data_IF_038292144608
#
_entry.id   IF_038292144608
#
_cell.length_a   1.000
_cell.length_b   1.000
_cell.length_c   1.000
_cell.angle_alpha   90.00
_cell.angle_beta   90.00
_cell.angle_gamma   90.00
#
_symmetry.space_group_name_H-M   'P 1'
#
loop_
_entity.id
_entity.type
_entity.pdbx_description
1 polymer ?
#
# COMPACT_ATOMS: atom_id res chain seq x y z
N UNK A 1 3.39 -35.81 15.84
CA UNK A 1 3.66 -35.68 14.11
C UNK A 1 3.72 -33.75 13.61
N UNK A 2 5.09 -33.92 13.56
CA UNK A 2 5.20 -32.00 13.20
C UNK A 2 5.34 -31.87 11.50
N UNK A 3 4.26 -31.40 11.10
CA UNK A 3 4.00 -31.05 9.28
C UNK A 3 5.02 -30.06 9.19
N UNK A 4 6.35 -29.80 9.05
CA UNK A 4 7.05 -28.79 8.51
C UNK A 4 6.77 -28.37 7.06
N UNK A 5 6.34 -27.09 6.95
CA UNK A 5 5.30 -26.53 5.70
C UNK A 5 6.31 -25.78 5.17
N UNK A 6 7.28 -25.85 4.04
CA UNK A 6 7.92 -24.91 3.67
C UNK A 6 7.23 -23.84 3.06
N UNK A 7 7.47 -22.43 3.81
CA UNK A 7 6.79 -21.13 3.59
C UNK A 7 7.29 -20.91 2.20
N UNK A 8 6.88 -20.69 1.22
CA UNK A 8 7.55 -20.12 -0.15
C UNK A 8 7.52 -18.37 -0.36
N UNK A 9 8.46 -17.99 -0.48
CA UNK A 9 8.76 -16.52 0.30
C UNK A 9 8.24 -15.38 -1.15
N UNK A 10 7.54 -15.02 -1.58
CA UNK A 10 7.31 -14.50 -2.99
C UNK A 10 8.46 -13.19 -2.79
N UNK A 11 9.51 -13.12 -3.48
CA UNK A 11 9.75 -11.88 -3.57
C UNK A 11 9.30 -11.26 -4.50
N UNK A 12 8.68 -10.12 -3.91
CA UNK A 12 7.86 -8.84 -4.80
C UNK A 12 9.27 -7.90 -5.05
N UNK A 13 9.69 -7.94 -6.09
CA UNK A 13 10.87 -6.98 -6.89
C UNK A 13 10.21 -5.86 -7.34
N UNK A 14 10.32 -4.96 -6.27
CA UNK A 14 10.44 -3.02 -6.62
C UNK A 14 11.27 -2.73 -6.93
N UNK A 15 11.32 -2.55 -8.71
CA UNK A 15 12.31 -1.85 -9.49
C UNK A 15 12.14 -0.78 -9.35
N UNK A 16 14.02 -0.36 -8.84
CA UNK A 16 14.01 0.97 -8.46
C UNK A 16 14.80 1.51 -10.13
N UNK A 17 14.09 2.51 -10.61
CA UNK A 17 14.26 2.93 -12.30
C UNK A 17 15.47 3.83 -11.81
N UNK A 18 16.56 3.86 -12.00
CA UNK A 18 18.13 4.41 -11.49
C UNK A 18 17.91 5.59 -13.48
N UNK A 19 17.52 6.85 -13.01
CA UNK A 19 17.85 8.05 -13.81
C UNK A 19 19.41 8.39 -13.95
N UNK A 20 19.39 8.13 -15.17
CA UNK A 20 21.50 8.38 -15.00
C UNK A 20 21.75 9.86 -15.21
N UNK A 21 22.74 10.03 -14.54
CA UNK A 21 23.46 11.51 -14.68
C UNK A 21 24.71 10.89 -15.68
N UNK A 22 24.82 12.21 -16.73
CA UNK A 22 25.79 11.78 -18.06
C UNK A 22 26.51 13.12 -17.32
N UNK A 23 28.04 12.50 -17.61
CA UNK A 23 28.98 14.03 -17.86
C UNK A 23 30.13 13.61 -16.74
N UNK A 24 31.30 13.29 -17.21
CA UNK A 24 32.68 13.54 -16.80
C UNK A 24 33.59 12.75 -16.96
N UNK A 25 34.09 13.28 -18.48
CA UNK A 25 35.36 12.21 -19.31
C UNK A 25 36.56 12.12 -18.31
N UNK A 26 37.25 11.10 -18.33
CA UNK A 26 38.95 10.72 -18.45
C UNK A 26 39.16 9.83 -18.57
N UNK A 27 39.87 8.91 -19.92
CA UNK A 27 40.84 8.38 -19.86
C UNK A 27 41.14 6.92 -19.36
N UNK A 28 41.14 5.90 -20.10
CA UNK A 28 42.50 5.21 -20.36
C UNK A 28 42.43 3.62 -19.43
N UNK A 29 42.28 2.70 -20.09
CA UNK A 29 43.38 1.61 -19.92
C UNK A 29 42.48 0.11 -20.46
N UNK A 30 43.20 -0.71 -21.10
CA UNK A 30 43.50 -1.85 -21.71
C UNK A 30 42.82 -3.12 -21.00
N UNK A 31 42.06 -3.71 -21.84
CA UNK A 31 41.86 -5.32 -22.12
C UNK A 31 41.23 -6.64 -21.29
N UNK A 32 39.96 -6.70 -22.12
CA UNK A 32 39.65 -7.86 -22.37
C UNK A 32 37.97 -7.87 -23.28
N UNK A 33 38.44 -8.69 -24.28
CA UNK A 33 37.04 -8.92 -25.31
C UNK A 33 36.50 -10.06 -25.27
N UNK A 34 35.75 -11.12 -26.06
CA UNK A 34 33.95 -10.73 -25.90
C UNK A 34 33.20 -11.96 -25.87
N UNK A 35 32.14 -11.85 -25.16
CA UNK A 35 31.16 -12.89 -25.73
C UNK A 35 30.08 -11.90 -26.38
N UNK A 36 29.35 -12.16 -26.73
CA UNK A 36 28.25 -11.20 -27.92
C UNK A 36 27.39 -12.08 -28.13
N UNK A 37 25.77 -12.01 -27.22
CA UNK A 37 24.81 -12.83 -27.72
C UNK A 37 24.05 -11.74 -28.14
N UNK A 38 23.73 -11.49 -29.65
CA UNK A 38 22.80 -10.50 -30.01
C UNK A 38 20.99 -11.21 -30.06
N UNK A 39 20.18 -9.99 -29.05
CA UNK A 39 18.93 -10.45 -30.02
C UNK A 39 18.10 -9.32 -29.97
N UNK A 40 18.16 -8.65 -31.16
CA UNK A 40 17.47 -7.15 -31.97
C UNK A 40 16.17 -7.91 -32.29
N UNK A 41 14.99 -6.66 -31.55
CA UNK A 41 13.79 -6.50 -32.38
C UNK A 41 13.51 -5.34 -32.55
N UNK A 42 13.10 -4.15 -33.00
CA UNK A 42 12.62 -2.85 -32.93
C UNK A 42 11.23 -3.73 -33.14
N UNK A 43 10.24 -2.76 -33.05
CA UNK A 43 8.81 -2.70 -33.50
C UNK A 43 8.19 -1.13 -33.24
N UNK A 44 8.41 -0.17 -34.37
CA UNK A 44 8.06 1.02 -34.41
C UNK A 44 6.35 0.41 -35.33
N UNK A 45 5.78 0.83 -35.41
CA UNK A 45 4.23 1.26 -35.86
C UNK A 45 3.06 1.41 -34.62
N UNK A 46 2.06 2.46 -35.07
CA UNK A 46 1.80 3.11 -36.19
C UNK A 46 0.36 3.87 -36.11
N UNK A 47 0.67 5.24 -36.90
CA UNK A 47 -0.59 5.63 -36.03
C UNK A 47 -1.93 5.11 -36.82
N UNK A 48 -3.03 5.20 -35.91
CA UNK A 48 -4.80 5.20 -36.77
C UNK A 48 -5.39 6.25 -35.88
N UNK A 49 -5.75 7.42 -36.95
CA UNK A 49 -6.85 8.46 -36.91
C UNK A 49 -8.46 7.98 -36.94
N UNK A 50 -9.22 7.76 -36.55
CA UNK A 50 -10.68 8.32 -36.37
C UNK A 50 -11.44 7.05 -37.21
N UNK A 51 -12.67 6.98 -36.67
CA UNK A 51 -14.04 6.19 -36.66
C UNK A 51 -15.16 6.46 -35.71
N UNK A 52 -15.73 7.35 -36.44
CA UNK A 52 -17.47 7.49 -35.87
C UNK A 52 -18.38 6.48 -35.94
N UNK A 53 -19.43 6.76 -35.11
CA UNK A 53 -20.57 6.40 -34.91
C UNK A 53 -20.92 4.66 -35.42
N UNK A 54 -21.87 4.56 -34.03
CA UNK A 54 -23.10 4.10 -34.21
C UNK A 54 -23.82 3.78 -32.73
N UNK A 55 -25.02 4.26 -33.00
CA UNK A 55 -26.47 4.06 -31.71
C UNK A 55 -27.07 2.52 -32.06
N UNK A 56 -27.29 1.62 -30.95
CA UNK A 56 -28.09 0.69 -31.37
C UNK A 56 -27.97 -0.09 -30.05
N UNK A 57 -29.21 -0.02 -29.49
CA UNK A 57 -30.23 -0.56 -28.35
C UNK A 57 -29.85 -2.37 -28.35
N UNK A 58 -30.08 -2.78 -26.55
CA UNK A 58 -30.81 -4.08 -26.68
C UNK A 58 -29.72 -5.17 -26.43
N UNK A 59 -29.56 -5.72 -24.82
CA UNK A 59 -30.94 -5.82 -24.06
C UNK A 59 -30.40 -7.38 -22.99
N UNK A 60 -30.97 -7.59 -22.23
CA UNK A 60 -31.33 -8.81 -21.64
C UNK A 60 -30.22 -9.20 -20.64
N UNK A 61 -30.47 -8.77 -19.12
CA UNK A 61 -30.54 -9.57 -17.98
C UNK A 61 -29.96 -10.91 -18.03
N UNK A 62 -28.76 -10.96 -16.49
CA UNK A 62 -28.22 -11.99 -16.40
C UNK A 62 -26.94 -12.16 -15.73
N UNK A 63 -26.56 -12.23 -14.67
CA UNK A 63 -25.70 -13.13 -13.90
C UNK A 63 -24.93 -12.07 -13.27
N UNK A 64 -25.61 -12.92 -11.92
CA UNK A 64 -25.02 -13.27 -10.96
C UNK A 64 -23.43 -13.62 -10.26
N UNK A 65 -22.96 -13.06 -9.42
CA UNK A 65 -21.92 -12.65 -8.24
C UNK A 65 -20.85 -12.34 -8.54
N UNK A 66 -20.61 -11.67 -7.10
CA UNK A 66 -19.02 -11.14 -6.61
C UNK A 66 -19.76 -9.43 -6.68
N UNK A 67 -20.17 -9.04 -5.60
CA UNK A 67 -20.15 -7.50 -5.48
C UNK A 67 -18.98 -8.31 -4.37
N UNK A 68 -17.95 -7.55 -4.63
CA UNK A 68 -16.80 -6.60 -3.85
C UNK A 68 -17.05 -5.58 -3.10
N UNK A 69 -18.32 -4.93 -2.98
CA UNK A 69 -18.35 -3.50 -2.54
C UNK A 69 -17.45 -3.77 -1.23
N UNK A 70 -16.19 -2.64 -1.37
CA UNK A 70 -15.71 -1.79 -0.78
C UNK A 70 -16.81 -0.91 -0.42
N UNK A 71 -16.80 -0.40 1.23
CA UNK A 71 -17.04 0.08 1.82
C UNK A 71 -17.11 1.47 0.96
N UNK A 72 -18.81 1.86 0.38
CA UNK A 72 -19.19 2.91 -0.42
C UNK A 72 -20.33 3.72 0.81
N UNK A 73 -19.57 4.17 1.53
CA UNK A 73 -19.60 5.00 2.34
C UNK A 73 -18.93 6.65 3.03
N UNK A 74 -19.91 7.63 2.91
CA UNK A 74 -19.20 9.13 2.86
C UNK A 74 -18.53 9.43 4.22
N UNK A 75 -17.75 8.22 4.61
CA UNK A 75 -16.73 8.70 5.74
C UNK A 75 -15.23 9.00 5.27
N UNK A 76 -14.83 10.01 6.24
CA UNK A 76 -13.53 10.73 5.57
C UNK A 76 -12.12 9.74 5.85
N UNK A 77 -12.40 8.32 6.08
CA UNK A 77 -11.60 7.35 5.56
C UNK A 77 -11.50 6.13 5.83
N UNK A 78 -11.49 5.05 4.53
CA UNK A 78 -11.69 4.03 4.38
C UNK A 78 -10.12 2.91 5.02
N UNK A 79 -10.27 1.81 5.50
CA UNK A 79 -9.40 0.98 5.95
C UNK A 79 -9.65 -0.69 5.74
N UNK A 80 -8.93 -0.67 5.27
CA UNK A 80 -9.01 -2.41 4.63
C UNK A 80 -7.89 -3.30 5.39
N UNK A 81 -7.83 -3.83 6.24
CA UNK A 81 -6.89 -4.53 6.81
C UNK A 81 -7.13 -6.19 6.80
N UNK A 82 -5.93 -6.56 6.40
CA UNK A 82 -6.07 -8.41 6.24
C UNK A 82 -4.36 -8.42 7.74
N UNK A 83 -5.25 -9.46 7.42
CA UNK A 83 -3.92 -10.33 8.86
C UNK A 83 -3.97 -11.83 8.14
N UNK A 84 -2.78 -12.67 7.56
CA UNK A 84 -2.71 -14.02 7.83
C UNK A 84 -1.74 -14.45 8.87
N UNK A 85 -2.62 -15.47 9.11
CA UNK A 85 -1.93 -16.34 10.70
C UNK A 85 -2.79 -15.58 11.71
N UNK A 86 -1.96 -16.73 12.93
CA UNK A 86 -3.24 -16.16 13.95
C UNK A 86 -4.89 -16.72 13.92
N UNK A 87 -5.12 -15.88 14.77
CA UNK A 87 -7.26 -16.44 15.63
C UNK A 87 -7.99 -15.35 14.77
N UNK A 88 -7.58 -14.48 14.07
CA UNK A 88 -8.05 -13.29 13.33
C UNK A 88 -7.95 -13.25 12.36
N UNK A 89 -7.32 -14.34 11.42
CA UNK A 89 -6.60 -14.07 9.72
C UNK A 89 -8.01 -13.99 8.86
N UNK A 90 -8.30 -12.79 8.04
CA UNK A 90 -8.79 -12.90 6.98
C UNK A 90 -9.05 -11.61 7.15
N UNK A 91 -9.87 -10.79 5.99
CA UNK A 91 -9.89 -9.11 5.95
C UNK A 91 -11.00 -8.70 6.64
N UNK A 92 -10.96 -7.49 7.20
CA UNK A 92 -11.60 -6.88 8.16
C UNK A 92 -11.35 -5.43 7.78
N UNK A 93 -13.02 -4.61 7.65
CA UNK A 93 -13.01 -3.18 7.06
C UNK A 93 -13.98 -2.48 8.01
N UNK A 94 -13.17 -1.01 8.01
CA UNK A 94 -13.74 0.22 8.30
C UNK A 94 -13.94 1.43 7.78
N UNK A 95 -15.20 1.97 8.17
CA UNK A 95 -15.16 3.36 8.05
C UNK A 95 -14.90 4.26 8.79
N UNK A 96 -14.52 5.61 8.84
CA UNK A 96 -14.09 6.04 9.57
C UNK A 96 -15.55 7.15 9.56
N UNK A 97 -15.99 7.89 10.44
CA UNK A 97 -17.14 8.94 9.95
C UNK A 97 -16.53 9.72 10.43
N UNK A 98 -15.78 10.58 11.44
CA UNK A 98 -15.30 11.57 11.39
C UNK A 98 -13.96 11.99 11.60
N UNK A 99 -13.04 13.06 11.26
CA UNK A 99 -11.33 13.19 11.59
C UNK A 99 -10.77 11.84 11.76
N UNK A 100 -10.43 11.63 10.98
CA UNK A 100 -9.30 10.29 11.08
C UNK A 100 -8.14 10.35 10.41
N UNK A 101 -7.84 11.35 10.03
CA UNK A 101 -6.41 11.65 8.85
C UNK A 101 -5.48 12.84 9.09
N UNK A 102 -4.43 12.88 9.65
CA UNK A 102 -4.03 14.19 10.14
C UNK A 102 -2.28 14.42 10.09
N UNK A 103 -2.21 15.83 9.13
CA UNK A 103 -0.83 15.89 9.41
C UNK A 103 -0.07 16.73 10.76
N UNK A 104 0.48 16.76 10.59
CA UNK A 104 1.64 17.82 12.05
C UNK A 104 0.81 17.25 13.61
N UNK A 105 0.33 16.38 13.59
CA UNK A 105 -0.59 16.03 14.87
C UNK A 105 0.37 15.52 16.42
N UNK A 106 1.47 15.40 15.54
CA UNK A 106 2.58 14.97 16.82
C UNK A 106 4.14 15.88 16.59
N UNK A 107 3.77 16.63 15.41
CA UNK A 107 5.45 17.39 15.34
C UNK A 107 5.47 17.71 13.66
N UNK A 108 6.04 18.66 13.38
CA UNK A 108 6.79 19.19 11.80
C UNK A 108 6.70 17.57 11.29
N UNK A 109 6.22 17.59 9.80
CA UNK A 109 6.31 16.73 8.89
C UNK A 109 6.24 14.92 9.48
N UNK A 110 4.99 14.93 10.63
CA UNK A 110 4.44 13.73 10.81
C UNK A 110 2.58 13.38 10.63
N UNK A 111 2.65 12.16 10.15
CA UNK A 111 1.42 11.90 9.56
C UNK A 111 0.33 10.79 10.43
N UNK A 112 -0.46 11.29 10.91
CA UNK A 112 -1.04 10.08 11.40
C UNK A 112 -3.06 9.68 11.31
N UNK A 113 -3.20 8.76 11.86
CA UNK A 113 -4.60 8.51 11.83
C UNK A 113 -5.05 7.49 13.11
N UNK A 114 -6.13 7.92 13.36
CA UNK A 114 -6.78 6.83 14.69
C UNK A 114 -8.44 6.70 14.52
N UNK A 115 -8.44 5.36 14.40
CA UNK A 115 -9.62 5.06 14.46
C UNK A 115 -10.01 3.93 15.58
N UNK A 116 -11.53 4.09 16.21
CA UNK A 116 -11.91 3.30 17.30
C UNK A 116 -13.30 3.49 17.52
N UNK A 117 -13.69 1.83 17.87
CA UNK A 117 -15.26 1.96 18.15
C UNK A 117 -14.93 1.34 19.66
N UNK A 118 -16.48 1.87 20.39
CA UNK A 118 -16.24 1.26 22.10
C UNK A 118 -17.05 -0.44 21.88
N UNK A 119 -17.27 -0.83 20.88
CA UNK A 119 -17.89 -2.15 20.64
C UNK A 119 -16.60 -2.94 20.12
N UNK A 120 -15.86 -4.13 21.09
CA UNK A 120 -14.87 -4.56 20.56
C UNK A 120 -14.90 -5.91 20.00
N UNK A 121 -16.62 -6.39 19.48
CA UNK A 121 -16.21 -7.62 18.34
C UNK A 121 -15.96 -7.01 17.68
N UNK A 122 -14.70 -7.68 16.98
CA UNK A 122 -14.80 -7.65 15.34
C UNK A 122 -13.14 -6.72 15.51
N UNK A 123 -13.13 -6.14 14.16
CA UNK A 123 -11.78 -4.88 13.84
C UNK A 123 -13.04 -3.61 14.38
N UNK A 124 -12.18 -3.10 15.41
CA UNK A 124 -12.76 -2.11 16.61
C UNK A 124 -11.83 -0.62 16.71
N UNK A 125 -10.44 -1.35 16.21
CA UNK A 125 -9.01 0.03 16.58
C UNK A 125 -8.53 0.19 15.34
N UNK A 126 -7.43 0.70 14.71
CA UNK A 126 -6.77 1.17 13.86
C UNK A 126 -6.18 2.06 14.46
N UNK A 127 -4.75 2.72 14.68
CA UNK A 127 -4.21 3.63 14.86
C UNK A 127 -2.58 3.89 13.96
N UNK A 128 -2.18 4.48 13.57
CA UNK A 128 -0.93 4.65 12.68
C UNK A 128 -0.19 5.88 13.12
N UNK A 129 0.80 6.06 13.43
CA UNK A 129 1.82 7.32 13.90
C UNK A 129 2.62 7.30 12.82
N UNK A 130 3.27 7.89 11.55
CA UNK A 130 4.23 8.31 10.50
C UNK A 130 5.01 9.45 11.19
N UNK A 131 6.44 8.85 11.31
CA UNK A 131 7.28 10.23 11.85
C UNK A 131 7.61 10.89 11.06
N UNK A 132 7.71 11.10 9.64
CA UNK A 132 8.44 11.44 8.56
C UNK A 132 7.53 11.12 7.47
N UNK A 133 6.79 11.95 6.69
CA UNK A 133 5.73 12.04 5.62
C UNK A 133 6.75 11.80 4.27
N UNK A 134 7.98 12.83 3.97
CA UNK A 134 8.77 12.53 3.29
C UNK A 134 9.39 10.82 2.83
N UNK A 135 10.25 10.78 4.24
CA UNK A 135 10.94 9.22 3.92
C UNK A 135 9.45 8.28 3.76
N UNK A 136 8.45 8.38 4.59
CA UNK A 136 7.43 7.25 3.70
C UNK A 136 6.60 7.49 2.71
N UNK A 137 7.05 8.86 2.07
CA UNK A 137 6.48 8.17 0.40
C UNK A 137 7.41 7.68 -0.24
N UNK A 138 9.09 7.27 0.25
CA UNK A 138 9.39 6.51 -0.62
C UNK A 138 9.57 4.90 -0.20
N UNK A 139 8.96 4.56 0.80
CA UNK A 139 8.62 3.29 1.62
C UNK A 139 9.99 3.45 3.09
N UNK A 140 9.24 3.58 3.99
CA UNK A 140 10.15 3.78 5.15
C UNK A 140 9.49 2.73 6.61
N UNK A 141 9.98 2.10 7.38
CA UNK A 141 10.10 1.60 8.87
C UNK A 141 10.37 2.41 9.71
N UNK A 142 10.05 3.77 9.65
CA UNK A 142 9.76 4.82 10.39
C UNK A 142 8.15 5.30 10.77
N UNK A 143 7.82 4.97 11.69
CA UNK A 143 5.94 4.30 11.98
C UNK A 143 5.97 3.32 12.67
N UNK A 144 4.90 3.74 13.34
CA UNK A 144 4.53 2.62 14.56
C UNK A 144 3.16 2.11 13.69
N UNK A 145 2.29 1.69 13.86
CA UNK A 145 0.53 1.10 13.47
C UNK A 145 0.37 -0.50 14.78
N UNK A 146 -0.56 0.00 15.33
CA UNK A 146 -2.00 -1.07 16.43
C UNK A 146 -3.33 -1.35 15.20
N UNK A 147 -3.46 -2.34 15.34
CA UNK A 147 -4.57 -2.71 15.01
C UNK A 147 -5.30 -3.65 16.13
N UNK A 148 -6.80 -3.55 16.71
CA UNK A 148 -7.18 -4.42 17.35
C UNK A 148 -8.32 -5.67 17.21
N UNK A 149 -8.02 -6.60 16.62
CA UNK A 149 -9.68 -7.35 16.20
C UNK A 149 -9.97 -7.98 17.47
N UNK A 150 -11.38 -8.43 17.74
CA UNK A 150 -11.97 -9.08 18.85
C UNK A 150 -10.82 -8.66 20.29
N UNK A 151 -10.19 -9.83 20.98
CA UNK A 151 -9.67 -9.69 21.91
C UNK A 151 -7.67 -8.80 21.72
N UNK A 152 -7.95 -9.69 20.12
CA UNK A 152 -6.38 -9.44 19.84
C UNK A 152 -5.80 -8.08 19.40
N UNK A 153 -4.34 -7.59 19.51
CA UNK A 153 -3.80 -6.98 19.27
C UNK A 153 -2.33 -7.12 18.24
N UNK A 154 -2.50 -6.63 17.37
CA UNK A 154 -1.45 -6.25 16.62
C UNK A 154 -0.74 -5.79 16.11
N UNK A 155 0.64 -5.44 16.36
CA UNK A 155 1.30 -4.20 16.32
C UNK A 155 2.53 -4.39 15.68
N UNK A 156 2.95 -3.20 14.89
CA UNK A 156 4.01 -3.80 14.52
C UNK A 156 5.01 -1.88 14.51
N UNK A 157 6.45 -2.40 15.35
CA UNK A 157 6.66 -1.41 15.46
C UNK A 157 7.73 -0.85 14.97
N UNK A 158 7.93 1.01 15.61
CA UNK A 158 9.29 1.04 15.11
C UNK A 158 10.54 0.44 14.72
N UNK A 159 11.04 0.75 13.48
CA UNK A 159 12.08 0.41 12.82
C UNK A 159 12.33 -1.42 13.09
N UNK A 160 11.22 -1.63 12.81
CA UNK A 160 10.71 -3.12 12.21
C UNK A 160 11.17 -3.38 10.93
N UNK A 161 11.03 -4.63 10.36
CA UNK A 161 11.13 -5.36 8.54
C UNK A 161 9.63 -4.23 7.89
N UNK A 162 8.88 -4.06 9.04
CA UNK A 162 7.49 -3.27 7.86
C UNK A 162 7.95 -2.31 7.31
N UNK A 163 6.92 -2.09 6.39
CA UNK A 163 7.34 -1.19 5.06
C UNK A 163 5.99 -0.36 5.00
N UNK A 164 6.07 0.73 5.07
CA UNK A 164 4.63 1.96 4.68
C UNK A 164 5.06 2.36 3.55
N UNK A 165 4.45 3.08 2.69
CA UNK A 165 4.18 4.16 2.08
C UNK A 165 2.95 5.01 2.09
N UNK A 166 3.11 6.02 1.70
CA UNK A 166 2.40 7.18 2.03
C UNK A 166 2.70 8.13 0.90
N UNK A 167 1.19 8.20 0.17
CA UNK A 167 0.88 9.17 -1.23
C UNK A 167 0.11 9.95 -0.75
N UNK A 168 0.56 11.31 -0.50
CA UNK A 168 0.14 12.36 0.27
C UNK A 168 0.06 13.34 -0.95
N UNK A 169 -1.80 13.95 -0.72
CA UNK A 169 -1.93 14.99 -2.02
C UNK A 169 -2.68 16.27 -1.55
N UNK A 170 -2.43 16.34 -0.83
CA UNK A 170 -2.88 17.50 0.61
C UNK A 170 -3.95 17.42 1.14
N UNK A 171 -5.32 17.31 0.50
CA UNK A 171 -6.42 17.33 0.64
C UNK A 171 -7.02 15.89 1.35
N UNK A 172 -6.24 15.23 0.46
CA UNK A 172 -6.18 13.30 0.23
C UNK A 172 -4.58 12.45 1.18
N UNK A 173 -5.04 11.36 1.07
CA UNK A 173 -4.33 10.54 1.10
C UNK A 173 -4.49 9.52 1.19
N UNK A 174 -3.37 8.01 0.63
CA UNK A 174 -3.24 6.77 0.82
C UNK A 174 -2.13 6.13 1.23
N UNK A 175 -2.31 5.63 2.58
CA UNK A 175 -1.32 4.57 3.27
C UNK A 175 -1.29 3.57 2.64
N UNK A 176 -0.37 2.72 2.61
CA UNK A 176 -0.02 1.26 2.62
C UNK A 176 0.48 0.63 3.62
N UNK A 177 0.47 -0.62 3.64
CA UNK A 177 1.27 -1.31 5.04
C UNK A 177 1.78 -2.62 4.90
N UNK A 178 2.88 -3.10 5.09
CA UNK A 178 2.78 -4.20 5.16
C UNK A 178 3.97 -4.80 5.72
N UNK A 179 3.93 -5.94 6.55
CA UNK A 179 5.01 -6.05 8.05
C UNK A 179 4.36 -7.63 8.49
N UNK A 180 5.35 -8.25 9.51
CA UNK A 180 4.55 -8.82 10.54
C UNK A 180 5.01 -8.71 11.75
N UNK A 181 3.88 -8.78 12.35
CA UNK A 181 4.36 -8.58 13.94
C UNK A 181 5.47 -10.01 14.73
N UNK A 182 5.70 -9.31 15.62
CA UNK A 182 6.63 -10.13 16.79
C UNK A 182 5.81 -11.91 16.65
N UNK A 183 4.67 -11.57 16.59
CA UNK A 183 4.01 -12.94 16.89
C UNK A 183 3.55 -13.85 15.59
N UNK A 184 4.26 -13.38 14.68
CA UNK A 184 4.74 -14.11 13.36
C UNK A 184 3.44 -13.77 12.25
N UNK A 185 2.31 -13.29 12.47
CA UNK A 185 1.47 -12.98 11.73
C UNK A 185 1.49 -11.67 10.72
N UNK A 186 1.19 -12.11 9.58
CA UNK A 186 1.65 -10.58 8.39
C UNK A 186 0.38 -10.42 8.34
N UNK A 187 0.60 -8.82 8.19
CA UNK A 187 -0.72 -7.60 8.37
C UNK A 187 -0.10 -7.37 7.03
N UNK A 188 -1.28 -6.72 6.41
CA UNK A 188 -1.51 -6.18 4.97
C UNK A 188 -2.70 -4.47 5.40
N UNK A 189 -2.13 -3.43 5.61
CA UNK A 189 -2.92 -2.48 5.63
C UNK A 189 -3.34 -1.29 4.34
N UNK A 190 -4.52 -0.83 3.74
CA UNK A 190 -4.48 -0.21 2.70
C UNK A 190 -5.62 1.23 3.55
N UNK A 191 -5.20 1.91 3.43
CA UNK A 191 -6.05 2.71 4.21
C UNK A 191 -6.28 4.05 3.40
N UNK A 192 -7.64 4.45 2.59
CA UNK A 192 -7.92 5.75 1.71
C UNK A 192 -8.55 6.92 2.69
N UNK A 193 -7.36 8.11 3.02
CA UNK A 193 -7.55 9.39 3.70
C UNK A 193 -8.85 10.16 2.95
N UNK A 194 -10.09 10.19 2.68
CA UNK A 194 -11.11 10.91 1.77
C UNK A 194 -10.59 12.91 2.10
N UNK A 195 -10.12 13.05 3.84
CA UNK A 195 -10.13 13.90 4.06
C UNK A 195 -8.27 13.87 4.98
N UNK A 196 -7.75 15.00 4.91
CA UNK A 196 -6.45 15.12 5.69
C UNK A 196 -6.82 16.39 6.78
N UNK A 197 -7.03 16.79 7.70
CA UNK A 197 -6.31 17.72 8.47
C UNK A 197 -5.45 18.20 8.62
N UNK A 198 -4.97 19.47 8.66
CA UNK A 198 -3.53 19.83 8.58
C UNK A 198 -3.87 20.78 10.00
N UNK A 199 -2.75 20.24 11.12
CA UNK A 199 -2.76 20.76 12.33
C UNK A 199 -1.72 21.82 12.90
N UNK A 200 -0.77 22.04 11.79
CA UNK A 200 0.61 22.64 12.12
C UNK A 200 1.24 23.49 10.71
#
# INVERSE_FOLDING_TARGET
MMNTRARATAAIVVGLLALGACGGDDDSNDDASPDTEETSSADEGATDEGGSTDEGSGGDSGTSGGSDEGPSGDGVASIMLSLDGGADSGTHNATVPEYGCSRHGTGEGTFGLQYMLDEPDGFHSFQIDIDDIDAAATGNSAFAATARVGENRYHLARGSSALLTLEDEGDTAAITIMGTTDEGVDVSAVVECHQVIDLG
#
